data_IF_701042272565
#
_entry.id   IF_701042272565
#
_cell.length_a   1.000
_cell.length_b   1.000
_cell.length_c   1.000
_cell.angle_alpha   90.00
_cell.angle_beta   90.00
_cell.angle_gamma   90.00
#
_symmetry.space_group_name_H-M   'P 1'
#
loop_
_entity.id
_entity.type
_entity.pdbx_description
1 polymer ?
#
# COMPACT_ATOMS: atom_id res chain seq x y z
N UNK A 1 -38.57 -16.98 -51.99
CA UNK A 1 -37.43 -16.89 -53.36
C UNK A 1 -37.00 -15.30 -53.29
N UNK A 2 -36.67 -14.45 -52.35
CA UNK A 2 -35.62 -13.88 -52.71
C UNK A 2 -35.18 -13.02 -52.66
N UNK A 3 -34.76 -11.57 -52.13
CA UNK A 3 -33.32 -11.28 -51.08
C UNK A 3 -32.81 -10.25 -51.20
N UNK A 4 -33.35 -9.33 -50.12
CA UNK A 4 -32.14 -7.72 -50.42
C UNK A 4 -33.20 -7.19 -51.21
N UNK A 5 -32.55 -5.78 -50.91
CA UNK A 5 -31.25 -4.91 -49.66
C UNK A 5 -32.20 -3.54 -49.46
N UNK A 6 -31.68 -2.57 -48.40
CA UNK A 6 -31.26 -1.34 -48.07
C UNK A 6 -32.36 -0.52 -47.71
N UNK A 7 -31.97 0.20 -46.45
CA UNK A 7 -31.41 1.36 -46.24
C UNK A 7 -31.90 1.08 -45.05
N UNK A 8 -30.71 1.98 -44.22
CA UNK A 8 -30.49 2.75 -42.68
C UNK A 8 -30.75 4.07 -43.44
N UNK A 9 -31.07 5.31 -42.24
CA UNK A 9 -30.47 5.07 -40.85
C UNK A 9 -31.91 6.05 -40.07
N UNK A 10 -31.67 5.95 -38.69
CA UNK A 10 -31.51 6.95 -37.84
C UNK A 10 -31.42 7.00 -36.54
N UNK A 11 -30.43 8.11 -35.83
CA UNK A 11 -29.78 7.71 -34.71
C UNK A 11 -30.77 8.73 -33.66
N UNK A 12 -30.69 8.62 -32.11
CA UNK A 12 -31.58 9.36 -31.11
C UNK A 12 -32.33 7.98 -30.42
N UNK A 13 -32.08 8.05 -28.79
CA UNK A 13 -31.76 9.18 -28.03
C UNK A 13 -30.11 8.58 -27.08
N UNK A 14 -29.93 9.35 -26.78
CA UNK A 14 -29.17 9.67 -25.49
C UNK A 14 -29.46 10.14 -24.31
N UNK A 15 -29.53 9.26 -23.21
CA UNK A 15 -29.35 10.20 -21.91
C UNK A 15 -27.96 9.32 -20.91
N UNK A 16 -27.22 10.27 -21.00
CA UNK A 16 -25.98 10.05 -20.80
C UNK A 16 -26.20 10.05 -19.48
N UNK A 17 -25.59 9.07 -18.34
CA UNK A 17 -24.91 9.31 -16.77
C UNK A 17 -23.49 9.43 -17.13
N UNK A 18 -22.76 10.75 -16.40
CA UNK A 18 -21.97 10.90 -16.43
C UNK A 18 -20.75 9.56 -15.17
N UNK A 19 -20.13 9.07 -15.48
CA UNK A 19 -19.44 8.56 -14.45
C UNK A 19 -18.52 7.32 -14.20
N UNK A 20 -19.32 6.08 -15.47
CA UNK A 20 -18.47 5.00 -15.77
C UNK A 20 -17.44 4.75 -17.08
N UNK A 21 -16.26 5.73 -16.96
CA UNK A 21 -15.23 5.09 -17.73
C UNK A 21 -15.59 2.90 -17.70
N UNK A 22 -15.34 2.53 -18.64
CA UNK A 22 -15.13 0.93 -18.91
C UNK A 22 -13.82 0.85 -18.43
N UNK A 23 -13.37 0.79 -17.50
CA UNK A 23 -11.85 0.27 -17.20
C UNK A 23 -11.72 -0.76 -18.02
N UNK A 24 -11.42 -0.44 -19.35
CA UNK A 24 -10.69 -1.52 -19.91
C UNK A 24 -9.20 -1.77 -19.89
N UNK A 25 -9.00 -2.51 -18.78
CA UNK A 25 -7.61 -2.89 -18.49
C UNK A 25 -7.55 -4.09 -18.27
N UNK A 26 -7.76 -5.15 -19.10
CA UNK A 26 -7.59 -6.91 -18.78
C UNK A 26 -5.97 -7.06 -18.57
N UNK A 27 -5.64 -6.69 -17.93
CA UNK A 27 -3.86 -7.59 -17.62
C UNK A 27 -3.94 -8.62 -17.35
N UNK A 28 -4.88 -9.32 -16.92
CA UNK A 28 -5.19 -10.94 -16.97
C UNK A 28 -6.22 -11.62 -18.35
N UNK A 29 -5.84 -11.15 -19.43
CA UNK A 29 -6.47 -11.88 -20.77
C UNK A 29 -6.22 -12.99 -20.83
N UNK A 30 -5.15 -13.67 -20.33
CA UNK A 30 -4.62 -14.69 -20.46
C UNK A 30 -5.34 -15.82 -19.97
N UNK A 31 -5.88 -15.79 -18.31
CA UNK A 31 -6.54 -16.49 -17.95
C UNK A 31 -7.79 -16.89 -18.59
N UNK A 32 -8.30 -15.66 -19.03
CA UNK A 32 -9.80 -16.13 -19.63
C UNK A 32 -9.50 -17.11 -21.21
N UNK A 33 -8.62 -16.54 -21.94
CA UNK A 33 -8.34 -16.63 -23.24
C UNK A 33 -7.12 -18.09 -23.18
N UNK A 34 -7.33 -19.01 -23.72
CA UNK A 34 -6.62 -20.75 -23.94
C UNK A 34 -5.71 -20.11 -24.83
N UNK A 35 -5.87 -19.50 -25.86
CA UNK A 35 -4.73 -18.77 -26.92
C UNK A 35 -3.90 -17.69 -26.48
N UNK A 36 -3.71 -17.06 -24.94
CA UNK A 36 -2.87 -16.49 -24.94
C UNK A 36 -1.89 -17.09 -24.22
N UNK A 37 -0.23 -16.91 -24.48
CA UNK A 37 0.45 -17.65 -23.84
C UNK A 37 0.70 -16.39 -21.61
N UNK A 38 1.48 -17.26 -20.94
CA UNK A 38 1.26 -16.11 -20.07
C UNK A 38 2.63 -15.60 -19.51
N UNK A 39 3.09 -14.21 -19.59
CA UNK A 39 3.99 -13.57 -19.93
C UNK A 39 5.23 -14.35 -19.34
N UNK A 40 6.46 -14.31 -19.98
CA UNK A 40 7.31 -15.66 -19.90
C UNK A 40 8.44 -14.80 -18.41
N UNK A 41 8.07 -14.00 -18.34
CA UNK A 41 8.46 -13.36 -17.12
C UNK A 41 7.57 -12.20 -16.46
N UNK A 42 6.85 -11.95 -16.05
CA UNK A 42 5.58 -11.14 -15.21
C UNK A 42 6.91 -10.68 -14.34
N UNK A 43 7.23 -9.03 -14.39
CA UNK A 43 7.55 -8.43 -13.49
C UNK A 43 6.47 -7.97 -12.83
N UNK A 44 6.23 -8.54 -11.97
CA UNK A 44 4.84 -7.95 -11.62
C UNK A 44 4.90 -6.10 -11.41
N UNK A 45 3.88 -6.16 -12.29
CA UNK A 45 4.18 -4.43 -12.74
C UNK A 45 3.71 -3.32 -12.12
N UNK A 46 3.15 -4.14 -10.80
CA UNK A 46 3.07 -3.09 -9.34
C UNK A 46 4.58 -2.83 -9.20
N UNK A 47 5.12 -4.24 -8.60
CA UNK A 47 6.68 -3.83 -8.22
C UNK A 47 7.56 -2.83 -9.47
N UNK A 48 6.99 -3.03 -10.88
CA UNK A 48 7.50 -1.82 -11.75
C UNK A 48 7.41 -0.58 -11.47
N UNK A 49 6.19 -0.45 -10.87
CA UNK A 49 5.62 0.92 -11.09
C UNK A 49 6.57 1.31 -9.76
N UNK A 50 6.39 0.57 -8.81
CA UNK A 50 6.97 1.28 -7.47
C UNK A 50 8.77 1.12 -7.72
N UNK A 51 9.07 0.63 -8.75
CA UNK A 51 10.42 0.38 -8.64
C UNK A 51 11.06 1.64 -9.66
N UNK A 52 10.63 2.17 -10.69
CA UNK A 52 10.40 3.28 -11.12
C UNK A 52 9.97 4.39 -10.21
N UNK A 53 9.14 4.81 -9.70
CA UNK A 53 8.79 5.39 -8.23
C UNK A 53 10.57 5.66 -7.71
N UNK A 54 10.89 4.66 -7.26
CA UNK A 54 12.30 4.78 -6.54
C UNK A 54 13.06 5.41 -7.18
N UNK A 55 13.06 5.74 -8.50
CA UNK A 55 14.57 5.90 -9.62
C UNK A 55 15.20 4.75 -10.62
N UNK A 56 14.22 3.69 -10.20
CA UNK A 56 14.88 2.49 -10.98
C UNK A 56 14.39 2.24 -12.58
N UNK A 57 14.86 1.37 -13.21
CA UNK A 57 15.16 1.77 -14.81
C UNK A 57 13.52 0.73 -15.16
N UNK A 58 12.68 1.32 -16.30
CA UNK A 58 11.76 0.54 -16.10
C UNK A 58 12.18 -0.73 -17.26
N UNK A 59 13.22 -1.45 -17.58
CA UNK A 59 14.04 -2.47 -18.03
C UNK A 59 14.36 -3.33 -17.24
N UNK A 60 14.73 -2.92 -15.58
CA UNK A 60 15.57 -3.58 -14.64
C UNK A 60 14.28 -5.00 -14.72
N UNK A 61 15.44 -6.26 -14.75
CA UNK A 61 14.47 -7.62 -14.52
C UNK A 61 14.17 -7.52 -13.12
N UNK A 62 13.58 -8.63 -12.32
CA UNK A 62 12.96 -9.33 -11.42
C UNK A 62 14.86 -9.02 -10.07
N UNK A 63 15.63 -10.02 -11.01
CA UNK A 63 17.00 -10.40 -10.53
C UNK A 63 17.66 -9.23 -10.18
N UNK A 64 18.04 -7.88 -11.46
CA UNK A 64 18.46 -7.00 -10.86
C UNK A 64 18.08 -6.20 -9.91
N UNK A 65 16.88 -6.29 -10.36
CA UNK A 65 16.32 -5.42 -8.72
C UNK A 65 16.18 -5.88 -7.62
N UNK A 66 16.30 -7.15 -7.23
CA UNK A 66 16.69 -7.21 -5.81
C UNK A 66 18.17 -7.74 -5.44
N UNK A 67 18.93 -7.30 -6.74
CA UNK A 67 20.30 -7.48 -6.66
C UNK A 67 20.63 -6.04 -5.66
N UNK A 68 19.90 -4.95 -6.22
CA UNK A 68 19.96 -3.96 -6.02
C UNK A 68 19.31 -3.47 -4.83
N UNK A 69 17.97 -3.69 -4.30
CA UNK A 69 17.34 -3.95 -3.12
C UNK A 69 18.04 -4.47 -1.73
N UNK A 70 18.90 -5.24 -2.27
CA UNK A 70 19.78 -6.39 -1.27
C UNK A 70 21.29 -5.64 -0.72
N UNK A 71 21.24 -4.36 -1.74
CA UNK A 71 22.09 -3.76 -1.57
C UNK A 71 21.78 -2.20 -0.49
N UNK A 72 20.23 -2.40 -0.41
CA UNK A 72 19.80 -0.90 0.35
C UNK A 72 20.14 -0.80 2.03
N UNK A 73 19.96 0.30 2.39
CA UNK A 73 19.58 0.21 3.94
C UNK A 73 18.09 -0.15 4.13
N UNK A 74 18.22 -1.37 5.69
CA UNK A 74 16.77 -1.63 6.19
C UNK A 74 15.24 -1.11 5.79
N UNK A 75 15.53 0.20 6.47
CA UNK A 75 14.50 1.38 6.62
C UNK A 75 14.12 1.67 5.04
N UNK A 76 14.72 1.54 3.70
CA UNK A 76 14.61 1.98 2.44
C UNK A 76 14.21 0.71 1.80
N UNK A 77 14.40 -0.71 1.83
CA UNK A 77 13.50 -1.16 1.81
C UNK A 77 12.39 -1.55 2.18
N UNK A 78 11.81 -1.63 3.87
CA UNK A 78 10.60 -1.32 4.29
C UNK A 78 9.84 -0.10 3.50
N UNK A 79 10.08 1.02 3.36
CA UNK A 79 9.56 2.02 2.75
C UNK A 79 9.20 2.11 1.38
N UNK A 80 10.14 1.32 0.70
CA UNK A 80 10.19 0.65 -0.80
C UNK A 80 8.87 -0.59 -0.78
N UNK A 81 8.92 -1.20 -0.44
CA UNK A 81 7.48 -2.37 0.02
C UNK A 81 6.62 -1.57 0.57
N UNK A 82 6.26 -0.80 1.34
CA UNK A 82 5.23 -0.43 1.57
C UNK A 82 4.60 0.80 0.36
N UNK A 83 5.57 1.34 -0.18
CA UNK A 83 5.04 2.38 -1.59
C UNK A 83 4.60 1.04 -2.29
N UNK A 84 4.72 0.03 -2.53
CA UNK A 84 4.77 -0.67 -3.56
C UNK A 84 3.45 -1.28 -3.25
N UNK A 85 3.08 -1.48 -1.95
CA UNK A 85 1.68 -2.29 -1.60
C UNK A 85 0.76 -1.17 -1.84
N UNK A 86 1.16 0.08 -1.69
CA UNK A 86 0.04 1.27 -2.03
C UNK A 86 -0.21 1.58 -3.18
N UNK A 87 0.81 1.41 -4.29
CA UNK A 87 0.92 1.55 -5.75
C UNK A 87 0.10 0.34 -6.37
N UNK A 88 0.05 -0.85 -5.88
CA UNK A 88 -0.94 -1.87 -5.97
C UNK A 88 -2.31 -1.51 -5.66
N UNK A 89 -2.71 -0.43 -4.80
CA UNK A 89 -3.74 -0.28 -4.04
C UNK A 89 -4.29 -1.57 -2.76
N UNK A 90 -2.98 -1.72 -2.19
CA UNK A 90 -3.19 -2.50 -1.07
C UNK A 90 -2.51 -2.42 -0.03
N UNK A 91 -2.76 -1.94 1.37
CA UNK A 91 -1.91 -2.23 2.32
C UNK A 91 -1.86 -2.83 3.57
N UNK A 92 -0.69 -2.10 4.29
CA UNK A 92 0.20 -3.40 4.92
C UNK A 92 -1.25 -4.15 6.08
N UNK A 93 -0.82 -5.62 5.85
CA UNK A 93 -1.53 -6.16 7.04
C UNK A 93 -0.55 -6.56 8.56
N UNK A 94 -1.01 -6.68 9.76
CA UNK A 94 -0.68 -6.88 10.98
C UNK A 94 0.37 -7.56 11.11
N UNK A 95 0.80 -8.59 10.21
CA UNK A 95 1.86 -9.82 10.16
C UNK A 95 3.08 -8.64 9.31
N UNK A 96 3.21 -7.76 9.07
CA UNK A 96 3.92 -6.86 8.28
C UNK A 96 4.44 -5.87 9.04
N UNK A 97 5.68 -5.37 9.54
CA UNK A 97 6.54 -4.48 10.11
C UNK A 97 5.92 -2.95 9.47
N UNK A 98 6.04 -2.95 8.68
CA UNK A 98 4.75 -1.66 7.80
C UNK A 98 3.64 -1.33 8.18
N UNK A 99 2.98 -2.10 8.86
CA UNK A 99 1.48 -1.94 9.54
C UNK A 99 1.71 -1.53 10.89
N UNK A 100 2.71 -0.97 11.52
CA UNK A 100 3.20 -0.26 12.95
C UNK A 100 3.80 0.49 12.84
N UNK A 101 5.04 0.44 11.24
CA UNK A 101 5.86 1.42 11.32
C UNK A 101 4.97 2.61 10.65
N UNK A 102 4.10 2.35 9.59
CA UNK A 102 3.01 3.75 8.87
C UNK A 102 1.53 3.56 9.33
N UNK A 103 1.62 2.99 10.97
CA UNK A 103 0.59 3.30 11.80
C UNK A 103 -0.64 3.15 11.20
N UNK A 104 -0.69 1.38 10.76
CA UNK A 104 -1.90 1.42 10.22
C UNK A 104 -2.62 0.60 11.52
N UNK A 105 -1.98 0.52 12.63
CA UNK A 105 -1.94 -0.10 14.14
C UNK A 105 -3.43 0.94 14.48
N UNK A 106 -3.16 2.20 14.30
CA UNK A 106 -4.30 3.03 14.86
C UNK A 106 -5.95 2.50 14.17
N UNK A 107 -6.01 2.57 13.06
CA UNK A 107 -6.92 2.10 12.71
C UNK A 107 -7.92 0.48 13.45
N UNK A 108 -9.19 0.68 13.64
CA UNK A 108 -9.92 0.02 14.18
C UNK A 108 -10.02 -1.34 13.83
N UNK A 109 -10.39 -1.24 12.48
CA UNK A 109 -10.65 -2.29 11.38
C UNK A 109 -9.82 -1.70 10.11
N UNK A 110 -9.63 -3.33 8.90
CA UNK A 110 -9.64 -3.09 7.85
C UNK A 110 -10.24 -1.72 6.90
N UNK A 111 -11.85 -1.97 7.15
CA UNK A 111 -12.67 -1.13 6.60
C UNK A 111 -12.12 0.65 7.02
N UNK A 112 -11.65 1.13 8.36
CA UNK A 112 -10.48 1.89 8.77
C UNK A 112 -9.28 2.32 8.41
N UNK A 113 -8.80 1.30 7.68
CA UNK A 113 -7.66 1.14 6.75
C UNK A 113 -7.58 2.02 6.01
N UNK A 114 -8.65 2.19 5.08
CA UNK A 114 -8.84 2.43 4.11
C UNK A 114 -8.42 3.98 3.29
N UNK A 115 -8.93 5.32 4.33
CA UNK A 115 -8.64 6.30 4.59
C UNK A 115 -7.32 6.73 4.77
N UNK A 116 -6.37 6.05 5.50
CA UNK A 116 -4.71 6.08 5.76
C UNK A 116 -4.01 5.49 4.52
N UNK A 117 -4.58 4.64 4.04
CA UNK A 117 -4.08 4.16 2.84
C UNK A 117 -4.16 5.07 1.23
N UNK A 118 -5.02 5.60 1.38
CA UNK A 118 -5.77 6.95 0.72
C UNK A 118 -4.71 7.95 0.40
N UNK A 119 -4.54 8.96 2.06
CA UNK A 119 -3.76 9.26 2.41
C UNK A 119 -2.29 9.71 2.18
N UNK A 120 -1.62 7.89 2.41
CA UNK A 120 -0.52 7.80 2.09
C UNK A 120 -0.35 7.97 0.35
N UNK A 121 -1.05 7.13 -0.36
CA UNK A 121 -1.37 7.41 -1.54
C UNK A 121 -1.46 8.71 -2.41
N UNK A 122 -1.97 9.96 -1.65
CA UNK A 122 -1.62 10.96 -1.93
C UNK A 122 -0.18 11.44 -1.83
N UNK A 123 0.28 11.84 -0.59
CA UNK A 123 1.26 11.50 -0.20
C UNK A 123 2.43 11.35 -1.42
N UNK A 124 2.52 9.89 -2.24
CA UNK A 124 3.08 8.92 -2.65
C UNK A 124 3.12 10.37 -4.28
N UNK A 125 2.25 10.75 -4.94
CA UNK A 125 1.69 11.09 -5.84
C UNK A 125 2.36 12.56 -5.44
N UNK A 126 2.35 13.03 -4.39
CA UNK A 126 2.62 14.80 -4.24
C UNK A 126 3.98 14.80 -4.21
N UNK A 127 4.97 13.42 -3.85
CA UNK A 127 6.36 13.03 -3.46
C UNK A 127 7.13 12.51 -4.07
N UNK A 128 8.51 12.72 -3.96
CA UNK A 128 9.66 11.38 -4.78
C UNK A 128 9.43 10.84 -3.52
N UNK A 129 10.04 9.58 -3.79
CA UNK A 129 10.44 8.01 -3.09
C UNK A 129 11.29 8.86 -2.18
N UNK A 130 12.53 9.41 -2.27
CA UNK A 130 13.47 9.80 -1.76
C UNK A 130 13.12 10.68 -0.60
N UNK A 131 11.90 11.25 -0.95
CA UNK A 131 11.63 12.64 0.11
C UNK A 131 10.56 11.48 1.24
N UNK A 132 9.81 10.23 0.82
CA UNK A 132 9.29 10.05 1.56
C UNK A 132 10.33 9.20 2.31
N UNK A 133 10.99 8.61 1.89
CA UNK A 133 12.16 7.40 3.05
C UNK A 133 13.19 8.35 3.75
N UNK A 134 13.50 9.77 3.08
CA UNK A 134 14.35 10.38 4.08
C UNK A 134 12.89 10.74 5.51
N UNK A 135 11.96 11.10 5.40
CA UNK A 135 10.82 11.47 6.05
C UNK A 135 10.15 10.34 7.11
N UNK A 136 10.72 9.20 6.18
CA UNK A 136 9.67 7.85 7.21
C UNK A 136 11.50 7.87 8.66
N UNK A 137 12.50 7.86 7.32
CA UNK A 137 13.88 7.46 8.48
C UNK A 137 14.17 8.28 9.52
N UNK A 138 13.80 9.43 8.93
CA UNK A 138 13.70 10.56 10.42
C UNK A 138 12.73 11.06 11.40
N UNK A 139 11.57 10.00 11.03
CA UNK A 139 10.70 10.23 12.17
C UNK A 139 9.55 11.57 11.60
N UNK A 140 9.81 12.18 10.73
CA UNK A 140 8.88 13.47 10.16
C UNK A 140 7.34 13.28 9.23
N UNK A 141 7.14 12.10 9.00
CA UNK A 141 6.39 12.05 8.05
C UNK A 141 5.00 13.23 8.56
N UNK A 142 4.71 13.29 9.46
CA UNK A 142 3.96 14.30 9.44
C UNK A 142 3.94 15.77 9.25
N UNK A 143 5.65 16.50 9.24
CA UNK A 143 5.84 17.58 8.84
C UNK A 143 5.91 17.42 7.73
N UNK A 144 6.36 15.81 7.00
CA UNK A 144 5.79 15.83 5.20
C UNK A 144 4.66 16.00 4.97
N UNK A 145 3.41 15.44 5.27
CA UNK A 145 1.84 15.23 5.49
C UNK A 145 1.64 17.07 5.25
N UNK A 146 2.30 18.21 6.26
CA UNK A 146 1.95 19.10 6.55
C UNK A 146 2.30 19.77 5.01
N UNK A 147 3.77 19.93 4.91
CA UNK A 147 4.49 20.32 3.81
C UNK A 147 3.62 20.20 2.18
N UNK A 148 3.11 18.80 2.11
CA UNK A 148 2.15 18.55 1.20
C UNK A 148 0.78 18.90 1.12
N UNK A 149 0.45 19.82 2.46
CA UNK A 149 -1.51 20.26 2.54
C UNK A 149 -2.22 19.16 3.10
N UNK A 150 -1.53 18.14 3.38
CA UNK A 150 -2.61 16.69 3.43
C UNK A 150 -2.70 17.02 5.29
N UNK A 151 -2.19 17.74 5.95
CA UNK A 151 -2.22 18.23 7.21
C UNK A 151 -4.13 17.77 7.66
N UNK A 152 -4.89 18.39 7.42
CA UNK A 152 -6.08 18.19 7.30
C UNK A 152 -6.87 17.13 7.84
N UNK A 153 -6.74 16.41 7.20
CA UNK A 153 -7.05 14.56 6.33
C UNK A 153 -6.11 13.80 7.60
N UNK A 154 -4.70 14.33 7.72
CA UNK A 154 -4.04 13.45 8.77
C UNK A 154 -4.30 13.78 10.17
N UNK A 155 -4.72 14.90 10.24
CA UNK A 155 -5.57 15.25 11.62
C UNK A 155 -6.95 14.50 11.88
N UNK A 156 -7.54 14.08 10.86
CA UNK A 156 -8.71 13.06 11.37
C UNK A 156 -8.29 11.39 11.48
N UNK A 157 -7.43 10.93 11.27
CA UNK A 157 -6.65 9.76 11.69
C UNK A 157 -5.91 9.67 12.94
N UNK A 158 -7.08 9.14 14.03
CA UNK A 158 -6.73 9.20 15.45
C UNK A 158 -5.52 8.36 16.00
N UNK A 159 -4.54 9.06 16.77
CA UNK A 159 -3.32 8.73 17.02
C UNK A 159 -1.88 8.26 16.18
N UNK A 160 -2.51 9.05 15.09
CA UNK A 160 -1.57 8.63 13.95
C UNK A 160 -0.13 9.51 14.52
N UNK A 161 0.03 10.45 15.14
CA UNK A 161 0.93 11.63 15.63
C UNK A 161 1.84 10.45 16.60
N UNK A 162 1.21 10.10 17.55
CA UNK A 162 1.32 9.29 18.29
C UNK A 162 2.41 7.87 17.90
N UNK A 163 2.35 7.20 17.00
CA UNK A 163 2.76 6.45 16.32
C UNK A 163 3.76 6.56 15.47
N UNK A 164 3.81 7.97 14.67
CA UNK A 164 4.69 7.92 13.60
C UNK A 164 5.77 8.98 14.26
N UNK A 165 5.64 9.78 15.40
CA UNK A 165 6.40 10.64 16.14
C UNK A 165 7.60 9.61 16.72
N UNK A 166 8.09 8.65 16.57
CA UNK A 166 8.96 7.66 16.76
C UNK A 166 9.15 6.63 15.64
N UNK A 167 8.07 6.37 15.04
CA UNK A 167 8.43 5.19 14.03
C UNK A 167 9.73 5.24 13.16
N UNK A 168 10.50 5.18 12.67
CA UNK A 168 10.69 3.30 12.55
C UNK A 168 10.73 2.73 13.73
N UNK A 169 11.69 3.16 14.91
CA UNK A 169 12.24 2.79 15.61
C UNK A 169 11.81 2.44 17.11
N UNK A 170 10.92 2.96 17.29
CA UNK A 170 9.68 2.43 18.79
C UNK A 170 8.39 3.08 18.69
N UNK A 171 7.96 1.67 19.03
CA UNK A 171 6.61 1.79 18.99
C UNK A 171 5.82 1.90 20.73
N UNK A 172 5.05 2.34 20.92
CA UNK A 172 4.05 1.89 22.16
C UNK A 172 4.10 0.56 22.39
N UNK A 173 3.98 -0.18 23.43
CA UNK A 173 4.14 -1.67 23.89
C UNK A 173 2.20 -2.06 23.64
N UNK A 174 0.93 -0.72 23.05
CA UNK A 174 -0.16 -1.22 23.32
C UNK A 174 -0.36 -1.96 21.81
N UNK A 175 0.40 -0.56 20.91
CA UNK A 175 0.56 -1.09 19.71
C UNK A 175 1.14 -2.55 19.38
N UNK A 176 2.13 -2.88 20.04
CA UNK A 176 2.67 -4.39 19.94
C UNK A 176 1.64 -5.30 20.51
N UNK A 177 0.91 -4.67 21.71
CA UNK A 177 0.14 -5.45 22.49
C UNK A 177 -1.29 -6.35 20.83
N UNK A 178 -1.52 -4.67 20.49
CA UNK A 178 -2.58 -5.31 19.58
C UNK A 178 -2.39 -6.03 18.50
N UNK A 179 -0.88 -5.60 17.63
CA UNK A 179 -0.20 -6.53 16.64
C UNK A 179 -0.61 -8.41 17.06
N UNK A 180 -0.11 -8.61 17.92
CA UNK A 180 -0.38 -9.99 19.11
C UNK A 180 -1.80 -10.46 19.13
N UNK A 181 -2.92 -9.18 19.67
CA UNK A 181 -4.00 -9.50 19.35
C UNK A 181 -4.82 -10.16 18.38
N UNK A 182 -4.55 -9.71 17.11
CA UNK A 182 -4.83 -9.51 15.83
C UNK A 182 -4.07 -10.84 15.34
N UNK A 183 -3.03 -11.17 15.42
CA UNK A 183 -2.80 -12.42 14.70
C UNK A 183 -3.00 -13.59 15.18
N UNK A 184 -3.63 -13.74 16.63
CA UNK A 184 -3.72 -15.09 16.99
C UNK A 184 -2.35 -15.65 17.00
N UNK A 185 -1.28 -15.45 16.97
CA UNK A 185 -0.37 -15.89 17.20
C UNK A 185 0.52 -16.66 18.53
N UNK A 186 0.46 -17.76 18.97
CA UNK A 186 0.94 -17.88 20.48
C UNK A 186 2.58 -17.61 20.46
N UNK A 187 2.70 -16.46 19.96
CA UNK A 187 4.27 -15.87 20.32
C UNK A 187 4.40 -14.75 20.92
N UNK A 188 4.60 -14.82 22.27
CA UNK A 188 4.20 -13.68 23.04
C UNK A 188 5.83 -12.79 22.83
N UNK A 189 5.38 -11.93 22.86
CA UNK A 189 6.15 -10.64 22.88
C UNK A 189 6.45 -10.40 24.64
N UNK A 190 8.09 -10.20 24.89
CA UNK A 190 8.39 -10.29 25.76
C UNK A 190 7.92 -8.43 26.75
N UNK A 191 7.83 -7.45 26.13
CA UNK A 191 7.04 -5.88 26.54
C UNK A 191 5.66 -6.41 26.78
N UNK A 192 4.89 -7.19 26.08
CA UNK A 192 3.63 -7.44 25.96
C UNK A 192 3.85 -8.63 27.56
N UNK A 193 4.27 -9.42 27.66
CA UNK A 193 4.33 -10.22 29.03
C UNK A 193 4.36 -9.47 30.37
N UNK A 194 5.09 -8.26 30.15
CA UNK A 194 5.83 -7.97 31.20
C UNK A 194 4.68 -6.11 31.80
N UNK A 195 4.42 -5.91 30.51
CA UNK A 195 3.58 -4.75 31.00
C UNK A 195 2.17 -5.08 31.25
N UNK A 196 1.50 -6.04 30.44
CA UNK A 196 0.50 -6.79 30.55
C UNK A 196 -0.42 -7.77 31.87
N UNK A 197 0.94 -8.24 32.37
CA UNK A 197 0.94 -8.94 33.26
C UNK A 197 0.58 -10.43 32.81
N UNK A 198 0.86 -10.62 31.89
CA UNK A 198 0.82 -12.29 30.99
C UNK A 198 1.86 -13.19 32.11
N UNK A 199 2.72 -12.62 31.89
CA UNK A 199 4.01 -13.36 32.64
C UNK A 199 3.55 -13.60 34.44
N UNK A 200 2.24 -13.05 34.94
CA UNK A 200 2.03 -13.34 36.25
C UNK A 200 0.76 -14.28 36.07
N UNK A 201 -0.19 -14.81 34.91
CA UNK A 201 -0.97 -15.41 35.15
C UNK A 201 -0.66 -16.87 35.16
N UNK A 202 -0.51 -17.37 36.07
CA UNK A 202 -0.30 -18.86 36.12
C UNK A 202 -1.45 -19.94 35.68
N UNK A 203 -1.76 -20.40 34.83
CA UNK A 203 -2.82 -20.99 34.52
C UNK A 203 -3.54 -21.81 35.04
#
# INVERSE_FOLDING_TARGET
MDVNNSSLPKDHYLYGLPGCHPRSSFENQWVINPELTPPTNPVDERLLRAWQYAGGLPTSTCKEMDAIKASWPKHKQECFFFCTLLLSSWHPSPEQAAWLNFSFCTCRDEYSETPLAQLYQRLIALSSFDKIYMAYKSSELIALFDCKGLKHDQEQIHHLDDVLARSPYMHKSVWDLKQHVVLEDGCMIPSIAVNYGFDKCDG
#
